data_IF_225391312517
#
_entry.id   IF_225391312517
#
_cell.length_a   1.000
_cell.length_b   1.000
_cell.length_c   1.000
_cell.angle_alpha   90.00
_cell.angle_beta   90.00
_cell.angle_gamma   90.00
#
_symmetry.space_group_name_H-M   'P 1'
#
loop_
_entity.id
_entity.type
_entity.pdbx_description
1 polymer ?
#
# COMPACT_ATOMS: atom_id res chain seq x y z
N UNK A 1 -4.38 17.18 -20.95
CA UNK A 1 -3.59 16.19 -19.82
C UNK A 1 -4.58 15.79 -19.05
N UNK A 2 -3.76 14.19 -18.93
CA UNK A 2 -4.82 13.44 -17.88
C UNK A 2 -4.40 13.80 -16.39
N UNK A 3 -5.47 14.17 -15.39
CA UNK A 3 -5.26 14.61 -13.84
C UNK A 3 -4.40 12.79 -13.36
N UNK A 4 -3.39 12.83 -12.48
CA UNK A 4 -3.69 11.61 -11.76
C UNK A 4 -3.97 11.66 -10.67
N UNK A 5 -4.94 11.07 -10.49
CA UNK A 5 -5.86 10.72 -9.20
C UNK A 5 -5.07 10.82 -7.63
N UNK A 6 -5.64 10.98 -7.11
CA UNK A 6 -5.09 10.57 -5.48
C UNK A 6 -4.27 9.57 -5.30
N UNK A 7 -5.02 8.38 -5.63
CA UNK A 7 -4.70 7.27 -5.50
C UNK A 7 -3.47 6.54 -5.96
N UNK A 8 -3.52 7.16 -7.45
CA UNK A 8 -2.31 7.16 -8.12
C UNK A 8 -1.28 7.56 -7.62
N UNK A 9 -1.19 9.11 -7.15
CA UNK A 9 0.03 9.57 -6.49
C UNK A 9 0.29 9.39 -5.68
N UNK A 10 -0.28 8.50 -4.70
CA UNK A 10 0.06 7.95 -3.12
C UNK A 10 0.84 6.62 -3.65
N UNK A 11 0.26 5.66 -4.53
CA UNK A 11 0.49 4.56 -4.63
C UNK A 11 2.15 4.51 -5.52
N UNK A 12 2.40 5.70 -6.21
CA UNK A 12 3.36 5.93 -7.14
C UNK A 12 4.60 6.38 -5.19
N UNK A 13 4.20 7.05 -4.91
CA UNK A 13 5.08 7.16 -3.83
C UNK A 13 5.35 6.66 -2.73
N UNK A 14 4.37 5.60 -2.92
CA UNK A 14 4.93 4.00 -1.55
C UNK A 14 5.75 3.29 -2.27
N UNK A 15 5.74 3.42 -3.84
CA UNK A 15 6.59 2.19 -4.62
C UNK A 15 7.98 2.57 -4.81
N UNK A 16 8.20 3.70 -4.69
CA UNK A 16 9.09 5.12 -4.90
C UNK A 16 9.92 4.90 -3.46
N UNK A 17 9.60 5.10 -2.35
CA UNK A 17 10.58 5.18 -0.67
C UNK A 17 9.00 4.08 0.07
N UNK A 18 9.36 2.89 -0.37
CA UNK A 18 8.93 1.82 0.93
C UNK A 18 8.96 2.62 2.38
N UNK A 19 9.92 3.20 2.34
CA UNK A 19 10.23 3.48 4.32
C UNK A 19 8.73 4.32 4.35
N UNK A 20 8.41 5.40 3.59
CA UNK A 20 7.09 6.46 3.62
C UNK A 20 5.77 5.59 4.12
N UNK A 21 5.70 4.16 3.41
CA UNK A 21 4.53 3.36 3.07
C UNK A 21 4.88 3.02 4.45
N UNK A 22 5.86 2.19 4.80
CA UNK A 22 5.42 1.87 6.37
C UNK A 22 5.29 3.10 7.00
N UNK A 23 5.52 4.34 7.22
CA UNK A 23 5.26 5.18 7.79
C UNK A 23 4.10 5.37 7.80
N UNK A 24 3.42 5.48 7.06
CA UNK A 24 1.98 6.08 6.57
C UNK A 24 0.95 4.88 7.32
N UNK A 25 1.64 3.56 7.12
CA UNK A 25 0.69 2.18 7.79
C UNK A 25 0.91 2.27 8.92
N UNK A 26 1.95 2.51 9.86
CA UNK A 26 2.14 2.94 11.26
C UNK A 26 0.72 3.87 12.08
N UNK A 27 0.97 4.92 10.98
CA UNK A 27 0.43 6.57 11.58
C UNK A 27 -1.25 5.56 11.18
N UNK A 28 -1.75 4.97 10.16
CA UNK A 28 -3.26 4.74 10.29
C UNK A 28 -3.64 3.52 11.49
N UNK A 29 -2.39 2.51 11.64
CA UNK A 29 -2.43 1.97 12.46
C UNK A 29 -2.65 2.36 14.36
N UNK A 30 -2.10 3.26 14.36
CA UNK A 30 -1.77 4.44 15.67
C UNK A 30 -3.48 5.00 15.51
N UNK A 31 -4.19 5.55 14.33
CA UNK A 31 -5.42 5.84 14.73
C UNK A 31 -6.44 5.50 14.80
N UNK A 32 -6.75 3.66 14.79
CA UNK A 32 -7.69 3.31 14.70
C UNK A 32 -8.73 2.88 13.86
N UNK A 33 -8.08 3.24 12.83
CA UNK A 33 -9.31 4.09 11.38
C UNK A 33 -9.62 2.79 10.78
N UNK A 34 -10.58 1.52 10.65
CA UNK A 34 -10.32 0.28 10.16
C UNK A 34 -10.46 0.65 8.11
N UNK A 35 -11.12 1.78 8.23
CA UNK A 35 -10.94 2.05 7.20
C UNK A 35 -10.71 2.39 6.28
N UNK A 36 -9.65 3.52 6.82
CA UNK A 36 -8.27 3.99 6.98
C UNK A 36 -7.01 2.86 6.75
N UNK A 37 -7.33 1.70 7.18
CA UNK A 37 -6.44 0.80 7.22
C UNK A 37 -6.63 -0.22 6.03
N UNK A 38 -7.71 -0.52 6.00
CA UNK A 38 -7.92 -0.51 4.47
C UNK A 38 -7.64 -0.34 3.21
N UNK A 39 -7.60 0.68 3.56
CA UNK A 39 -7.58 1.80 1.90
C UNK A 39 -6.10 1.66 1.66
N UNK A 40 -5.13 1.75 3.38
CA UNK A 40 -3.61 1.86 3.23
C UNK A 40 -3.27 0.52 2.76
N UNK A 41 -3.85 -0.42 3.11
CA UNK A 41 -3.53 -1.82 2.77
C UNK A 41 -3.87 -1.92 1.01
N UNK A 42 -4.68 -1.45 0.47
CA UNK A 42 -5.08 -1.41 -1.09
C UNK A 42 -3.97 -0.88 -1.48
N UNK A 43 -3.89 0.01 -1.23
CA UNK A 43 -2.38 0.83 -2.03
C UNK A 43 -1.16 0.46 -1.80
N UNK A 44 -0.87 0.11 -0.98
CA UNK A 44 -0.05 -1.16 -0.45
C UNK A 44 0.31 -1.87 -1.62
N UNK A 45 -0.60 -2.95 -2.28
CA UNK A 45 -0.41 -3.82 -2.57
C UNK A 45 -0.98 -3.71 -4.02
N UNK A 46 -1.12 -2.52 -4.41
CA UNK A 46 -1.30 -1.74 -5.99
C UNK A 46 0.18 -1.34 -6.10
N UNK A 47 1.08 -0.78 -5.16
CA UNK A 47 2.23 -0.09 -4.74
C UNK A 47 3.62 -1.63 -5.57
N UNK A 48 3.58 -2.25 -4.64
CA UNK A 48 4.07 -3.59 -4.29
C UNK A 48 3.61 -4.89 -5.32
N UNK A 49 2.85 -4.97 -6.32
CA UNK A 49 2.92 -5.70 -7.19
C UNK A 49 1.81 -6.58 -6.61
N UNK A 50 0.78 -6.01 -6.00
CA UNK A 50 -0.86 -6.84 -5.52
C UNK A 50 -0.49 -7.99 -4.56
N UNK A 51 -1.80 -7.95 -4.59
CA UNK A 51 -2.15 -9.26 -3.52
C UNK A 51 -1.59 -10.76 -4.03
N UNK A 52 -1.78 -11.26 -5.21
CA UNK A 52 -1.40 -12.20 -5.95
C UNK A 52 -0.22 -12.30 -5.42
N UNK A 53 0.49 -11.41 -5.84
CA UNK A 53 1.92 -11.66 -6.26
C UNK A 53 2.68 -11.58 -4.27
N UNK A 54 2.16 -10.85 -3.41
CA UNK A 54 2.40 -11.38 -2.30
C UNK A 54 1.64 -12.81 -1.75
N UNK A 55 0.93 -13.22 -2.17
CA UNK A 55 0.16 -15.08 -2.30
C UNK A 55 1.29 -15.97 -2.77
N UNK A 56 1.66 -15.34 -4.10
CA UNK A 56 2.76 -16.19 -4.44
C UNK A 56 3.70 -16.39 -3.55
N UNK A 57 4.55 -15.36 -3.14
CA UNK A 57 5.61 -15.53 -2.04
C UNK A 57 5.61 -16.32 -0.93
N UNK A 58 3.97 -15.85 -0.27
CA UNK A 58 3.95 -16.85 0.74
C UNK A 58 3.64 -18.55 0.52
N UNK A 59 2.98 -18.46 -0.62
CA UNK A 59 3.16 -20.07 -1.46
C UNK A 59 4.31 -20.78 -1.21
N UNK A 60 5.48 -20.06 -1.57
CA UNK A 60 6.92 -20.29 -1.73
C UNK A 60 7.72 -20.55 -0.64
N UNK A 61 6.88 -20.01 0.44
CA UNK A 61 7.37 -20.13 2.19
C UNK A 61 7.20 -21.86 3.02
N UNK A 62 6.40 -22.25 1.98
CA UNK A 62 6.15 -23.04 2.84
C UNK A 62 6.70 -25.12 2.91
#
# INVERSE_FOLDING_TARGET
>A
MPFRSHEEATIETFRKDPKFAAEYLNTVLEDGDQEALLLALRYMAKAFGGVSKLAEEAELNR
#
